data_IF_986258419864
#
_entry.id   IF_986258419864
#
_cell.length_a   1.000
_cell.length_b   1.000
_cell.length_c   1.000
_cell.angle_alpha   90.00
_cell.angle_beta   90.00
_cell.angle_gamma   90.00
#
_symmetry.space_group_name_H-M   'P 1'
#
loop_
_entity.id
_entity.type
_entity.pdbx_description
1 polymer ?
#
# COMPACT_ATOMS: atom_id res chain seq x y z
N UNK A 1 -5.21 41.03 11.86
CA UNK A 1 -5.24 40.43 10.97
C UNK A 1 -5.59 38.34 11.66
N UNK A 2 -6.93 37.91 11.83
CA UNK A 2 -7.14 36.81 12.56
C UNK A 2 -7.27 36.00 11.39
N UNK A 3 -6.18 34.61 10.99
CA UNK A 3 -6.20 33.20 10.69
C UNK A 3 -7.56 33.06 10.51
N UNK A 4 -8.12 32.57 9.37
CA UNK A 4 -9.62 31.16 9.72
C UNK A 4 -9.05 29.90 10.40
N UNK A 5 -10.23 29.47 10.99
CA UNK A 5 -9.67 28.16 11.31
C UNK A 5 -10.16 27.07 9.91
N UNK A 6 -8.79 26.14 9.88
CA UNK A 6 -9.02 24.85 8.89
C UNK A 6 -10.50 24.06 9.05
N UNK A 7 -11.17 23.79 8.21
CA UNK A 7 -12.28 23.02 8.06
C UNK A 7 -11.70 21.48 8.30
N UNK A 8 -12.44 21.02 9.67
CA UNK A 8 -12.33 19.91 10.11
C UNK A 8 -13.06 18.64 9.38
N UNK A 9 -12.79 18.62 8.29
CA UNK A 9 -13.51 17.74 7.16
C UNK A 9 -13.93 16.33 7.90
N UNK A 10 -15.34 16.18 7.91
CA UNK A 10 -15.54 15.22 8.73
C UNK A 10 -14.82 13.28 8.79
N UNK A 11 -14.03 13.29 10.23
CA UNK A 11 -12.98 12.66 10.34
C UNK A 11 -13.56 11.14 9.83
N UNK A 12 -13.86 10.29 9.01
CA UNK A 12 -13.48 9.18 9.21
C UNK A 12 -12.75 8.37 9.43
N UNK A 13 -13.22 7.04 10.15
CA UNK A 13 -11.54 6.62 10.97
C UNK A 13 -10.85 6.34 9.38
N UNK A 14 -10.00 6.55 9.39
CA UNK A 14 -8.95 5.85 8.57
C UNK A 14 -8.43 4.36 8.49
N UNK A 15 -8.65 3.83 6.94
CA UNK A 15 -8.93 2.51 6.86
C UNK A 15 -7.58 2.13 6.98
N UNK A 16 -7.31 0.76 7.88
CA UNK A 16 -6.57 -0.11 8.65
C UNK A 16 -6.15 -1.23 7.78
N UNK A 17 -4.96 -1.44 7.95
CA UNK A 17 -4.47 -2.89 7.55
C UNK A 17 -2.95 -3.03 8.43
N UNK A 18 -3.34 -3.92 9.17
CA UNK A 18 -2.53 -4.95 10.23
C UNK A 18 -2.25 -3.11 11.60
N UNK A 19 -0.84 -3.40 11.27
CA UNK A 19 -0.15 -2.12 11.83
C UNK A 19 -0.37 -0.32 11.15
N UNK A 20 -0.65 -0.68 9.54
CA UNK A 20 -1.03 0.64 9.15
C UNK A 20 -2.12 1.44 8.92
N UNK A 21 -1.93 2.69 9.15
CA UNK A 21 -3.30 3.30 8.45
C UNK A 21 -2.67 3.53 7.16
N UNK A 22 -3.54 3.42 6.28
CA UNK A 22 -4.15 3.85 4.58
C UNK A 22 -4.25 5.03 4.39
N UNK A 23 -3.55 5.53 3.74
CA UNK A 23 -3.89 7.82 3.75
C UNK A 23 -4.35 7.07 1.67
N UNK A 24 -3.58 7.83 0.88
CA UNK A 24 -4.02 8.65 -0.43
C UNK A 24 -3.29 7.16 -1.51
N UNK A 25 -3.74 7.00 -2.55
CA UNK A 25 -3.38 6.41 -3.56
C UNK A 25 -2.25 7.05 -4.14
N UNK A 26 -1.16 6.01 -4.19
CA UNK A 26 -0.20 6.51 -5.45
C UNK A 26 -0.11 5.85 -6.58
N UNK A 27 -1.21 5.26 -6.96
CA UNK A 27 -1.29 4.52 -8.56
C UNK A 27 -2.17 3.85 -8.69
N UNK A 28 -2.76 3.54 -9.78
CA UNK A 28 -3.66 2.32 -10.16
C UNK A 28 -3.44 1.59 -11.23
N UNK A 29 -3.39 0.61 -11.39
CA UNK A 29 -3.01 -0.68 -12.21
C UNK A 29 -4.23 -1.25 -12.65
N UNK A 30 -4.38 -2.66 -13.54
CA UNK A 30 -5.34 -2.98 -14.07
C UNK A 30 -6.11 -3.68 -12.92
N UNK A 31 -5.26 -4.44 -11.95
CA UNK A 31 -5.81 -5.43 -11.39
C UNK A 31 -5.36 -5.25 -9.95
N UNK A 32 -4.78 -3.86 -9.68
CA UNK A 32 -4.26 -3.41 -8.35
C UNK A 32 -4.28 -1.83 -8.26
N UNK A 33 -4.30 -1.58 -6.67
CA UNK A 33 -4.18 -0.19 -6.51
C UNK A 33 -3.02 0.07 -5.54
N UNK A 34 -1.76 0.62 -5.93
CA UNK A 34 -0.98 0.99 -4.97
C UNK A 34 -1.58 2.43 -3.56
N UNK A 35 -1.32 2.07 -2.39
CA UNK A 35 -1.57 2.83 -1.75
C UNK A 35 -0.06 3.65 -1.00
N UNK A 36 -0.31 4.97 -0.20
CA UNK A 36 0.73 5.02 0.61
C UNK A 36 -0.05 4.99 1.91
N UNK A 37 0.89 4.22 2.64
CA UNK A 37 0.25 4.14 4.29
C UNK A 37 1.55 4.76 5.29
N UNK A 38 1.56 4.41 6.19
CA UNK A 38 2.21 4.85 7.36
C UNK A 38 2.26 3.48 8.55
N UNK A 39 3.32 3.19 9.16
CA UNK A 39 3.50 2.23 9.83
C UNK A 39 2.86 2.64 11.66
N UNK A 40 2.33 2.56 12.31
CA UNK A 40 1.96 3.80 13.25
C UNK A 40 2.45 3.99 14.42
N UNK A 41 3.69 2.73 14.50
CA UNK A 41 4.63 2.44 15.73
C UNK A 41 6.21 3.42 14.84
N UNK A 42 6.53 2.76 14.30
CA UNK A 42 7.31 3.35 13.33
C UNK A 42 7.62 4.85 12.82
N UNK A 43 6.40 4.67 12.62
CA UNK A 43 6.02 6.20 11.25
C UNK A 43 6.70 6.22 10.39
N UNK A 44 7.05 5.10 9.92
CA UNK A 44 7.28 4.51 8.65
C UNK A 44 6.52 4.54 7.46
N UNK A 45 6.64 5.47 6.61
CA UNK A 45 6.41 5.39 5.23
C UNK A 45 6.23 4.02 4.33
N UNK A 46 5.27 3.34 3.70
CA UNK A 46 5.19 2.40 2.77
C UNK A 46 4.05 2.34 1.61
N UNK A 47 4.70 2.01 0.69
CA UNK A 47 3.61 1.36 -0.67
C UNK A 47 2.90 0.24 -0.35
N UNK A 48 1.67 0.16 -0.29
CA UNK A 48 1.09 -1.00 -0.12
C UNK A 48 0.57 -1.51 -1.48
N UNK A 49 0.58 -2.25 -2.15
CA UNK A 49 0.07 -3.07 -3.28
C UNK A 49 -1.03 -3.74 -2.66
N UNK A 50 -2.38 -2.81 -3.04
CA UNK A 50 -3.51 -4.30 -2.74
C UNK A 50 -3.83 -4.84 -4.40
N UNK A 51 -4.39 -5.96 -4.11
CA UNK A 51 -4.76 -6.80 -6.00
C UNK A 51 -5.84 -7.44 -5.14
N UNK A 52 -6.98 -7.02 -6.52
CA UNK A 52 -7.95 -7.97 -6.20
C UNK A 52 -7.85 -9.35 -6.73
N UNK A 53 -8.33 -10.32 -6.35
CA UNK A 53 -8.39 -11.54 -6.41
C UNK A 53 -8.95 -12.19 -7.53
N UNK A 54 -10.43 -11.61 -7.41
CA UNK A 54 -11.41 -11.69 -7.82
C UNK A 54 -11.34 -11.34 -9.64
N UNK A 55 -10.49 -10.17 -9.63
CA UNK A 55 -10.14 -9.65 -11.24
C UNK A 55 -9.29 -10.65 -12.25
N UNK A 56 -8.95 -11.94 -11.55
CA UNK A 56 -7.79 -12.26 -11.79
C UNK A 56 -8.22 -14.19 -12.49
N UNK A 57 -7.41 -14.52 -13.53
CA UNK A 57 -7.45 -15.21 -13.66
C UNK A 57 -6.50 -16.20 -13.27
N UNK A 58 -6.21 -17.73 -13.52
CA UNK A 58 -4.97 -18.21 -12.91
C UNK A 58 -3.90 -18.15 -13.40
N UNK A 59 -3.76 -17.87 -14.73
CA UNK A 59 -2.17 -17.72 -15.17
C UNK A 59 -2.01 -16.20 -14.55
N UNK A 60 -2.79 -14.85 -14.37
CA UNK A 60 -2.23 -13.77 -13.22
C UNK A 60 -2.15 -14.31 -12.15
N UNK A 61 -2.65 -15.05 -11.68
CA UNK A 61 -2.26 -15.37 -10.32
C UNK A 61 -1.11 -16.29 -9.88
N UNK A 62 -0.85 -17.22 -10.84
CA UNK A 62 0.97 -17.73 -11.08
C UNK A 62 1.63 -16.36 -10.92
N UNK A 63 1.90 -15.94 -12.48
CA UNK A 63 2.58 -14.36 -12.32
C UNK A 63 3.14 -13.57 -11.42
N UNK A 64 1.63 -13.42 -10.28
CA UNK A 64 1.53 -12.45 -9.02
C UNK A 64 2.22 -13.50 -8.07
N UNK A 65 2.00 -14.57 -8.03
CA UNK A 65 2.79 -15.61 -6.68
C UNK A 65 4.09 -15.50 -6.97
N UNK A 66 4.48 -16.03 -8.47
CA UNK A 66 6.01 -15.73 -9.06
C UNK A 66 6.83 -14.47 -8.36
N UNK A 67 6.28 -13.06 -9.12
CA UNK A 67 6.86 -11.76 -8.49
C UNK A 67 7.05 -11.99 -6.99
N UNK A 68 5.89 -12.34 -6.17
CA UNK A 68 5.80 -12.57 -4.58
C UNK A 68 7.09 -13.24 -4.26
N UNK A 69 7.39 -14.24 -4.57
CA UNK A 69 8.73 -15.34 -4.60
C UNK A 69 10.25 -14.47 -4.91
N UNK A 70 10.29 -14.16 -6.31
CA UNK A 70 11.30 -13.54 -6.76
C UNK A 70 11.49 -12.34 -5.61
N UNK A 71 10.36 -11.66 -5.31
CA UNK A 71 10.80 -10.34 -4.62
C UNK A 71 11.23 -10.49 -2.55
N UNK A 72 10.43 -12.00 -2.48
CA UNK A 72 11.01 -12.53 -0.91
C UNK A 72 12.58 -12.28 -1.08
N UNK A 73 13.34 -12.85 -2.67
CA UNK A 73 15.01 -13.49 -2.47
C UNK A 73 15.49 -11.76 -2.55
N UNK A 74 15.17 -11.00 -2.93
CA UNK A 74 15.98 -9.49 -2.86
C UNK A 74 16.11 -8.88 -1.99
N UNK A 75 17.20 -8.52 -1.79
CA UNK A 75 17.86 -7.78 -0.41
C UNK A 75 18.79 -6.93 -1.21
N UNK A 76 19.03 -5.59 -1.58
CA UNK A 76 19.92 -5.12 -2.19
C UNK A 76 19.63 -3.82 -2.14
N UNK A 77 20.45 -2.48 -1.56
CA UNK A 77 20.22 -1.03 -1.81
C UNK A 77 19.85 -0.22 -2.35
N UNK A 78 19.80 -0.62 -3.68
CA UNK A 78 18.80 -0.24 -5.01
C UNK A 78 17.52 -1.00 -5.42
N UNK A 79 17.49 -2.09 -4.76
CA UNK A 79 16.18 -2.86 -5.30
C UNK A 79 14.94 -2.45 -4.11
N UNK A 80 14.30 -2.25 -4.58
CA UNK A 80 12.60 -2.00 -3.89
C UNK A 80 12.37 -3.20 -2.37
N UNK A 81 12.73 -3.26 -1.50
CA UNK A 81 12.44 -4.50 -0.45
C UNK A 81 11.01 -5.29 -0.17
N UNK A 82 10.48 -6.08 -0.48
CA UNK A 82 9.25 -6.71 0.45
C UNK A 82 9.74 -6.72 1.54
N UNK A 83 8.97 -6.00 2.26
CA UNK A 83 8.57 -5.94 4.36
C UNK A 83 7.62 -7.28 4.64
N UNK A 84 6.45 -7.19 3.94
CA UNK A 84 5.33 -8.31 4.71
C UNK A 84 4.03 -8.68 3.39
N UNK A 85 3.98 -9.33 3.22
CA UNK A 85 2.93 -10.05 1.87
C UNK A 85 1.51 -10.83 3.08
#
# INVERSE_FOLDING_TARGET
>A
VMSEPERRGSQRAPVRVGFYDIERTLGKGNFAVVKLARHRITKSEVAIKIIDKTLLDSANLEKIYREVEIMKLLDHPHIIKLYQV
#
